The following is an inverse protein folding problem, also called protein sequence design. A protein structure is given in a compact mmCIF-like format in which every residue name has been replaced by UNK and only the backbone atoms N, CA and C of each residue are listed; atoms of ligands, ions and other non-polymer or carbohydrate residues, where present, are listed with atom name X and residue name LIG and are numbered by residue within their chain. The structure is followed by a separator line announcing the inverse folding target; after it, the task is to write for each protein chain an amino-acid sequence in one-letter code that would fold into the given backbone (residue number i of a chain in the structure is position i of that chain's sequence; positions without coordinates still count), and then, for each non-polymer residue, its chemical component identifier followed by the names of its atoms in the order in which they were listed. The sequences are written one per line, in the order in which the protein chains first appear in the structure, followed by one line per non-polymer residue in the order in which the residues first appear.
data_IF_711674320779
#
_entry.id   IF_711674320779
#
_cell.length_a   1.000
_cell.length_b   1.000
_cell.length_c   1.000
_cell.angle_alpha   90.00
_cell.angle_beta   90.00
_cell.angle_gamma   90.00
#
_symmetry.space_group_name_H-M   'P 1'
#
loop_
_entity.id
_entity.type
_entity.pdbx_description
1 polymer ?
#
# COMPACT_ATOMS: atom_id res chain seq x y z
N UNK A 1 -10.25 0.18 -2.94
CA UNK A 1 -9.51 2.01 -3.98
C UNK A 1 -9.57 1.52 -5.34
N UNK A 2 -9.20 2.44 -6.46
CA UNK A 2 -8.83 2.06 -7.67
C UNK A 2 -7.62 2.16 -7.91
N UNK A 3 -7.03 1.27 -8.72
CA UNK A 3 -6.00 0.75 -9.43
C UNK A 3 -5.02 1.97 -9.95
N UNK A 4 -5.80 2.74 -10.77
CA UNK A 4 -5.61 3.64 -11.27
C UNK A 4 -5.60 5.05 -10.70
N UNK A 5 -5.99 5.24 -9.66
CA UNK A 5 -6.29 6.63 -9.32
C UNK A 5 -4.53 7.15 -8.75
N UNK A 6 -4.23 8.17 -8.67
CA UNK A 6 -2.92 8.62 -8.38
C UNK A 6 -3.27 9.06 -7.28
N UNK A 7 -1.84 8.97 -6.22
CA UNK A 7 -1.33 8.63 -4.76
C UNK A 7 -2.34 9.93 -4.37
N UNK A 8 -2.96 10.23 -2.94
CA UNK A 8 -3.21 11.22 -2.42
C UNK A 8 -2.39 12.62 -2.17
N UNK A 9 -2.77 13.72 -2.30
CA UNK A 9 -1.71 14.72 -2.19
C UNK A 9 -2.53 15.09 -0.53
N UNK A 10 -1.34 15.82 0.36
CA UNK A 10 -1.25 16.28 1.37
C UNK A 10 -1.49 17.56 1.51
N UNK A 11 -2.45 18.44 2.42
CA UNK A 11 -2.56 19.44 2.09
C UNK A 11 -2.60 20.65 3.73
N UNK A 12 -1.34 21.57 4.40
CA UNK A 12 -1.82 22.09 5.62
C UNK A 12 -3.56 22.49 5.52
N UNK A 13 -3.63 23.56 6.85
CA UNK A 13 -4.58 24.37 6.87
C UNK A 13 -4.97 25.82 6.21
N UNK A 14 -3.70 26.03 5.49
CA UNK A 14 -3.73 27.16 4.86
C UNK A 14 -3.30 26.79 3.28
N UNK A 15 -3.57 25.27 3.42
CA UNK A 15 -3.81 25.23 1.67
C UNK A 15 -2.59 24.48 1.05
N UNK A 16 -1.18 24.64 1.54
CA UNK A 16 0.18 24.21 1.19
C UNK A 16 0.27 22.87 1.28
N UNK A 17 1.08 22.58 0.02
CA UNK A 17 0.93 20.82 0.17
C UNK A 17 2.28 20.54 1.06
N UNK A 18 2.11 19.93 1.59
CA UNK A 18 2.85 18.71 2.30
C UNK A 18 3.30 18.02 1.81
N UNK A 19 4.95 16.94 2.25
CA UNK A 19 5.21 15.59 2.27
C UNK A 19 4.23 14.83 2.61
N UNK A 20 4.19 13.44 2.36
CA UNK A 20 3.85 12.25 3.43
C UNK A 20 4.87 11.57 3.64
N UNK A 21 4.64 10.94 4.79
CA UNK A 21 5.33 10.43 5.65
C UNK A 21 6.17 9.45 5.13
N UNK A 22 5.94 8.88 3.98
CA UNK A 22 6.77 7.90 3.64
C UNK A 22 7.90 8.75 2.35
N UNK A 23 7.29 9.79 2.50
CA UNK A 23 8.56 10.98 1.39
C UNK A 23 9.09 10.85 2.60
N UNK A 24 9.53 11.60 3.36
CA UNK A 24 10.47 12.10 4.65
C UNK A 24 11.17 11.01 5.43
N UNK A 25 10.61 9.52 5.24
CA UNK A 25 11.32 8.36 5.81
C UNK A 25 12.18 8.10 4.40
N UNK A 26 11.68 8.18 3.66
CA UNK A 26 12.51 7.11 2.21
C UNK A 26 13.72 8.48 1.74
N UNK A 27 13.78 9.75 2.61
CA UNK A 27 14.83 10.64 2.26
C UNK A 27 16.10 9.66 3.18
N UNK A 28 15.71 9.32 4.14
CA UNK A 28 16.52 8.56 5.20
C UNK A 28 17.00 7.61 4.77
N UNK A 29 16.86 6.95 3.58
CA UNK A 29 17.95 6.31 2.71
C UNK A 29 17.82 4.73 3.03
N UNK A 30 16.73 4.31 4.29
CA UNK A 30 16.91 2.72 4.69
C UNK A 30 16.99 1.51 3.69
N UNK A 31 18.25 1.53 3.87
CA UNK A 31 18.14 -0.13 2.76
C UNK A 31 18.67 0.09 1.23
N UNK A 32 19.07 1.45 0.58
CA UNK A 32 19.11 1.66 -0.97
C UNK A 32 20.09 1.18 -1.22
N UNK A 33 21.47 0.73 -0.49
CA UNK A 33 22.07 -0.17 -1.19
C UNK A 33 21.87 -1.77 -1.25
N UNK A 34 21.11 -2.40 -0.20
CA UNK A 34 20.87 -3.56 -0.38
C UNK A 34 19.76 -3.64 -1.33
N UNK A 35 18.93 -2.67 -2.03
CA UNK A 35 17.63 -2.79 -2.93
C UNK A 35 18.15 -3.07 -4.24
N UNK A 36 19.38 -1.80 -4.14
CA UNK A 36 20.37 -1.64 -5.60
C UNK A 36 20.69 -3.02 -6.09
N UNK A 37 21.30 -3.73 -5.00
CA UNK A 37 22.18 -5.04 -5.32
C UNK A 37 21.06 -5.95 -5.40
N UNK A 38 20.00 -6.32 -4.80
CA UNK A 38 19.05 -7.24 -5.10
C UNK A 38 18.55 -6.91 -6.65
N UNK A 39 17.90 -5.37 -6.88
CA UNK A 39 17.37 -5.42 -8.13
C UNK A 39 18.73 -5.70 -9.52
N UNK A 40 19.69 -5.68 -9.13
CA UNK A 40 20.95 -6.00 -9.92
C UNK A 40 21.19 -7.37 -10.14
N UNK A 41 21.25 -8.04 -9.11
CA UNK A 41 20.81 -9.73 -9.31
C UNK A 41 19.33 -10.27 -9.93
N UNK A 42 18.41 -9.92 -9.80
CA UNK A 42 17.40 -10.02 -10.41
C UNK A 42 17.42 -9.99 -12.30
N UNK A 43 18.26 -8.96 -11.91
CA UNK A 43 18.14 -8.35 -13.50
C UNK A 43 18.87 -9.09 -14.17
N UNK A 44 20.21 -9.65 -13.40
CA UNK A 44 21.29 -10.60 -13.73
C UNK A 44 20.46 -12.17 -14.46
N UNK A 45 19.57 -12.55 -13.68
CA UNK A 45 18.64 -13.38 -14.09
C UNK A 45 17.52 -13.48 -14.67
N UNK A 46 17.63 -12.15 -15.73
CA UNK A 46 16.93 -11.84 -16.89
C UNK A 46 15.38 -11.29 -16.70
N UNK A 47 15.18 -10.72 -15.55
CA UNK A 47 14.18 -10.34 -14.25
C UNK A 47 14.08 -8.81 -15.21
N UNK A 48 12.66 -8.18 -15.50
CA UNK A 48 13.14 -7.16 -15.60
C UNK A 48 12.14 -6.57 -14.01
N UNK A 49 12.85 -5.71 -13.40
CA UNK A 49 13.14 -5.29 -11.96
C UNK A 49 11.66 -4.96 -11.37
N UNK A 50 11.59 -3.59 -12.71
CA UNK A 50 10.50 -2.64 -12.55
C UNK A 50 9.44 -3.03 -12.49
N UNK A 51 8.90 -4.02 -13.97
CA UNK A 51 7.47 -4.71 -14.26
C UNK A 51 7.26 -6.22 -13.18
N UNK A 52 8.64 -6.55 -12.45
CA UNK A 52 8.33 -7.44 -11.05
C UNK A 52 7.79 -6.70 -10.27
N UNK A 53 8.17 -5.49 -9.71
CA UNK A 53 7.60 -4.71 -8.70
C UNK A 53 6.54 -3.91 -8.49
N UNK A 54 5.81 -3.44 -10.16
CA UNK A 54 4.62 -3.33 -10.36
C UNK A 54 3.93 -4.19 -10.15
N UNK A 55 3.97 -5.11 -10.81
CA UNK A 55 2.91 -6.72 -10.30
C UNK A 55 2.72 -6.86 -8.67
N UNK A 56 4.07 -6.88 -7.88
CA UNK A 56 3.92 -7.34 -6.53
C UNK A 56 3.18 -5.86 -5.49
N UNK A 57 3.33 -4.58 -6.11
CA UNK A 57 2.50 -3.61 -5.89
C UNK A 57 0.81 -3.43 -6.14
N UNK A 58 0.36 -4.03 -7.29
CA UNK A 58 -0.95 -4.18 -7.61
C UNK A 58 -1.64 -5.46 -6.61
N UNK A 59 -0.50 -6.38 -6.28
CA UNK A 59 -1.30 -7.51 -5.64
C UNK A 59 -1.36 -7.32 -3.75
N UNK A 60 -0.21 -5.83 -3.13
CA UNK A 60 -0.31 -5.34 -2.00
C UNK A 60 -1.56 -4.45 -1.80
N UNK A 61 -1.62 -3.52 -3.24
CA UNK A 61 -3.29 -2.53 -3.07
C UNK A 61 -4.26 -3.58 -2.92
N UNK A 62 -4.33 -4.95 -3.83
CA UNK A 62 -5.66 -5.28 -3.86
C UNK A 62 -5.77 -6.07 -2.34
N UNK A 63 -4.98 -6.49 -2.05
CA UNK A 63 -5.17 -7.22 -0.58
C UNK A 63 -5.50 -6.07 0.62
N UNK A 64 -4.54 -4.99 0.33
CA UNK A 64 -5.08 -3.99 1.14
C UNK A 64 -6.86 -3.40 1.16
N UNK A 65 -7.08 -3.21 -0.26
CA UNK A 65 -8.16 -3.37 -0.40
C UNK A 65 -9.57 -4.29 0.32
N UNK A 66 -9.03 -5.32 0.23
CA UNK A 66 -9.72 -6.83 0.89
C UNK A 66 -9.71 -6.39 1.75
N UNK A 67 -8.65 -6.24 3.21
CA UNK A 67 -9.18 -6.02 4.21
C UNK A 67 -9.80 -4.44 4.64
N UNK A 68 -9.48 -3.33 4.01
CA UNK A 68 -10.01 -2.08 3.97
C UNK A 68 -11.50 -2.46 3.71
N UNK A 69 -12.28 -2.94 2.76
CA UNK A 69 -13.52 -3.50 2.54
C UNK A 69 -14.04 -4.21 3.22
N UNK A 70 -13.41 -5.62 3.68
CA UNK A 70 -13.94 -6.03 4.96
C UNK A 70 -14.90 -5.56 6.35
N UNK A 71 -13.03 -4.36 6.94
CA UNK A 71 -13.61 -3.56 7.99
C UNK A 71 -14.88 -2.73 7.79
N UNK A 72 -15.39 -2.30 6.48
CA UNK A 72 -16.12 -1.62 6.40
C UNK A 72 -17.36 -2.23 5.50
N UNK A 73 -17.71 -3.06 5.78
CA UNK A 73 -18.42 -4.36 5.19
C UNK A 73 -19.14 -4.33 3.80
N UNK A 74 -18.20 -3.85 3.10
CA UNK A 74 -19.04 -3.84 1.77
C UNK A 74 -17.39 -4.88 1.04
N UNK A 75 -18.01 -5.50 -0.51
CA UNK A 75 -17.34 -6.40 -0.65
C UNK A 75 -16.22 -5.86 -1.57
N UNK A 76 -15.19 -6.18 -2.33
CA UNK A 76 -13.82 -5.80 -2.91
C UNK A 76 -13.79 -6.08 -4.22
N UNK A 77 -14.46 -4.90 -5.15
CA UNK A 77 -14.26 -5.03 -6.56
C UNK A 77 -13.28 -5.60 -7.55
N UNK A 78 -12.81 -6.77 -7.89
CA UNK A 78 -11.72 -7.36 -8.40
C UNK A 78 -12.21 -7.10 -9.93
N UNK A 79 -12.71 -6.79 -10.56
CA UNK A 79 -13.06 -6.68 -11.90
C UNK A 79 -11.45 -6.60 -13.15
N UNK A 80 -10.65 -5.05 -12.66
CA UNK A 80 -9.70 -4.83 -13.01
C UNK A 80 -8.11 -5.67 -12.69
N UNK A 81 -8.17 -6.58 -12.29
CA UNK A 81 -7.20 -7.48 -11.33
C UNK A 81 -7.29 -9.04 -12.55
N UNK A 82 -6.03 -9.51 -12.18
CA UNK A 82 -6.11 -10.58 -13.12
C UNK A 82 -6.18 -11.74 -12.11
N UNK A 83 -6.72 -13.20 -12.52
CA UNK A 83 -6.79 -14.18 -11.40
C UNK A 83 -5.77 -14.39 -10.75
N UNK A 84 -4.33 -14.56 -10.98
CA UNK A 84 -3.30 -14.57 -10.63
C UNK A 84 -3.30 -13.39 -9.35
N UNK A 85 -3.45 -12.59 -9.80
CA UNK A 85 -3.69 -10.87 -8.89
C UNK A 85 -4.07 -10.93 -7.45
N UNK A 86 -5.24 -12.01 -7.99
CA UNK A 86 -6.50 -11.85 -6.33
C UNK A 86 -6.17 -12.88 -5.69
N UNK A 87 -5.70 -14.31 -6.57
CA UNK A 87 -5.65 -15.16 -5.60
C UNK A 87 -4.33 -15.02 -5.06
N UNK A 88 -3.22 -14.14 -5.37
CA UNK A 88 -2.05 -13.85 -4.39
C UNK A 88 -2.54 -12.59 -3.34
N UNK A 89 -3.23 -12.12 -3.84
CA UNK A 89 -3.90 -10.90 -2.80
C UNK A 89 -4.62 -11.66 -1.72
N UNK A 90 -5.20 -12.38 -1.97
CA UNK A 90 -6.31 -13.04 -1.04
C UNK A 90 -5.54 -14.31 0.08
N UNK A 91 -4.60 -14.48 -0.82
CA UNK A 91 -3.49 -15.32 0.44
C UNK A 91 -3.14 -14.18 1.00
N UNK A 92 -2.69 -13.54 0.97
CA UNK A 92 -2.31 -11.93 1.66
C UNK A 92 -3.34 -11.34 2.82
N UNK A 93 -4.51 -11.26 2.32
CA UNK A 93 -5.29 -11.13 3.44
C UNK A 93 -5.70 -11.97 4.46
N UNK A 94 -5.79 -13.20 4.05
CA UNK A 94 -6.08 -14.71 4.63
C UNK A 94 -5.67 -14.29 5.66
N UNK A 95 -4.17 -13.97 5.94
CA UNK A 95 -3.07 -13.46 7.30
C UNK A 95 -3.81 -12.70 8.24
N UNK A 96 -4.69 -11.41 7.66
CA UNK A 96 -4.90 -10.95 8.37
C UNK A 96 -6.50 -11.58 9.05
N UNK A 97 -6.99 -12.09 7.94
CA UNK A 97 -8.27 -13.04 9.09
C UNK A 97 -7.83 -13.60 9.76
N UNK A 98 -6.82 -14.51 9.69
CA UNK A 98 -6.66 -15.31 11.00
C UNK A 98 -6.52 -14.90 12.01
N UNK A 99 -5.17 -13.54 11.89
CA UNK A 99 -5.11 -12.78 12.95
C UNK A 99 -6.38 -11.66 13.79
N UNK A 100 -7.16 -11.58 12.48
CA UNK A 100 -8.96 -10.84 13.33
C UNK A 100 -9.35 -11.64 14.24
N UNK A 101 -9.54 -13.65 13.74
CA UNK A 101 -10.22 -14.26 15.01
C UNK A 101 -10.29 -14.21 15.90
N UNK A 102 -11.72 -14.42 16.94
CA UNK A 102 -11.46 -13.76 18.22
C UNK A 102 -11.42 -12.62 18.58
N UNK A 103 -11.01 -11.60 17.76
CA UNK A 103 -11.28 -10.53 18.30
C UNK A 103 -12.30 -9.82 18.19
N UNK A 104 -12.81 -8.50 19.02
CA UNK A 104 -13.47 -7.51 18.93
C UNK A 104 -12.71 -6.27 18.17
N UNK A 105 -13.61 -6.10 17.00
CA UNK A 105 -12.59 -4.81 16.37
C UNK A 105 -13.75 -3.66 15.99
N UNK A 106 -13.61 -2.63 16.31
CA UNK A 106 -14.37 -1.62 16.32
C UNK A 106 -13.45 -0.29 15.12
N UNK A 107 -13.92 -0.43 14.08
CA UNK A 107 -12.99 0.49 13.52
C UNK A 107 -13.70 2.12 13.40
N UNK A 108 -12.30 2.86 13.83
CA UNK A 108 -12.49 4.41 14.08
C UNK A 108 -12.37 5.24 12.70
N UNK A 109 -11.14 4.55 12.56
CA UNK A 109 -10.67 5.71 11.11
C UNK A 109 -10.10 4.27 10.49
N UNK A 110 -10.33 4.18 8.95
CA UNK A 110 -9.88 3.11 7.79
C UNK A 110 -9.56 3.78 6.57
N UNK A 111 -8.21 3.89 6.36
CA UNK A 111 -7.61 4.45 5.17
C UNK A 111 -7.58 6.36 4.91
N UNK A 112 -8.10 6.73 6.35
CA UNK A 112 -7.83 8.02 6.66
C UNK A 112 -6.93 9.19 6.54
N UNK A 113 -6.69 10.06 5.53
CA UNK A 113 -5.87 10.88 5.73
C UNK A 113 -5.62 12.01 7.04
N UNK A 114 -4.16 11.24 7.47
CA UNK A 114 -3.96 12.61 8.85
C UNK A 114 -3.26 13.24 8.40
N UNK A 115 -3.13 14.82 9.00
CA UNK A 115 -1.94 15.88 8.73
C UNK A 115 -1.44 16.58 9.81
N UNK A 116 0.08 16.85 10.09
CA UNK A 116 0.48 17.10 10.77
C UNK A 116 0.60 18.76 10.84
N UNK A 117 -0.09 19.53 11.12
CA UNK A 117 -0.34 21.13 10.70
C UNK A 117 1.11 21.78 10.97
N UNK A 118 1.88 21.24 12.83
CA UNK A 118 2.73 21.12 13.28
C UNK A 118 3.89 20.80 12.78
N UNK A 119 3.94 19.97 12.18
CA UNK A 119 4.93 19.26 11.73
C UNK A 119 5.41 19.36 10.28
N UNK A 120 4.55 19.53 9.42
CA UNK A 120 4.32 19.98 8.18
C UNK A 120 4.28 18.24 7.20
N UNK A 121 3.90 17.61 7.72
CA UNK A 121 3.65 16.22 6.60
C UNK A 121 2.43 15.76 6.80
N UNK A 122 1.83 14.57 6.12
CA UNK A 122 0.21 14.30 6.08
C UNK A 122 0.96 12.87 5.85
N UNK A 123 -0.09 11.93 6.23
CA UNK A 123 0.27 10.15 6.21
C UNK A 123 -1.51 9.49 5.94
#
# INVERSE_FOLDING_TARGET
MSKYKAHQRYRLADNTICPGVTTVTGILGMNKGVLVRWANRIGLEGIDSSKYVDSKATIGTLAHAMVTDKLQGIETDTSDYSKNDIDRAENSALSYYAWERGKEIEPILIEESLISNRHKFGG
#
